data_IF_042926037988
#
_entry.id   IF_042926037988
#
_cell.length_a   1.000
_cell.length_b   1.000
_cell.length_c   1.000
_cell.angle_alpha   90.00
_cell.angle_beta   90.00
_cell.angle_gamma   90.00
#
_symmetry.space_group_name_H-M   'P 1'
#
loop_
_entity.id
_entity.type
_entity.pdbx_description
1 polymer ?
#
# COMPACT_ATOMS: atom_id res chain seq x y z
N UNK A 1 -17.07 26.06 12.72
CA UNK A 1 -16.56 26.62 11.77
C UNK A 1 -15.79 25.14 10.74
N UNK A 2 -16.01 25.21 9.49
CA UNK A 2 -14.99 23.99 9.20
C UNK A 2 -13.42 24.57 8.81
N UNK A 3 -12.52 23.80 9.80
CA UNK A 3 -11.20 24.24 9.57
C UNK A 3 -10.60 23.94 8.30
N UNK A 4 -9.90 25.39 7.74
CA UNK A 4 -9.57 24.83 6.28
C UNK A 4 -7.91 23.89 6.75
N UNK A 5 -7.46 22.75 6.03
CA UNK A 5 -6.78 21.98 6.36
C UNK A 5 -5.91 22.19 5.11
N UNK A 6 -4.65 22.41 5.80
CA UNK A 6 -3.54 22.07 4.25
C UNK A 6 -2.81 20.99 4.34
N UNK A 7 -2.48 20.05 3.34
CA UNK A 7 -1.64 19.20 3.35
C UNK A 7 -0.91 19.08 2.13
N UNK A 8 0.18 18.59 2.30
CA UNK A 8 1.41 18.46 1.54
C UNK A 8 1.69 16.51 1.15
N UNK A 9 1.36 16.29 -0.10
CA UNK A 9 1.43 14.80 -0.41
C UNK A 9 1.51 14.52 -1.99
N UNK A 10 2.49 13.76 -1.62
CA UNK A 10 3.29 13.37 -3.20
C UNK A 10 2.90 12.04 -3.79
N UNK A 11 3.59 11.73 -5.13
CA UNK A 11 3.96 9.99 -5.26
C UNK A 11 4.22 9.58 -4.09
N UNK A 12 5.00 9.77 -2.93
CA UNK A 12 5.60 9.04 -2.04
C UNK A 12 7.25 8.22 -2.13
N UNK A 13 7.52 7.69 -1.69
CA UNK A 13 9.02 6.87 -2.00
C UNK A 13 8.45 5.84 -2.74
N UNK A 14 9.15 5.87 -4.13
CA UNK A 14 9.01 4.51 -5.10
C UNK A 14 10.18 4.14 -5.07
N UNK A 15 11.14 3.81 -4.30
CA UNK A 15 12.32 3.32 -4.30
C UNK A 15 12.44 1.85 -4.14
N UNK A 16 10.75 1.54 -3.63
CA UNK A 16 10.41 -0.18 -3.38
C UNK A 16 10.23 -0.58 -4.79
N UNK A 17 10.14 0.26 -5.93
CA UNK A 17 9.24 0.04 -7.17
C UNK A 17 10.86 -0.81 -7.95
N UNK A 18 10.79 -2.08 -8.32
CA UNK A 18 11.94 -2.31 -9.52
C UNK A 18 11.80 -2.28 -10.54
N UNK A 19 10.75 -1.67 -11.05
CA UNK A 19 10.51 -1.17 -12.80
C UNK A 19 9.36 -0.27 -12.61
N UNK A 20 9.97 0.77 -13.81
CA UNK A 20 8.35 1.24 -13.57
C UNK A 20 7.32 1.14 -14.72
N UNK A 21 6.91 -0.39 -14.94
CA UNK A 21 6.17 -1.45 -15.36
C UNK A 21 5.73 -0.95 -14.40
N UNK A 22 5.57 -1.00 -13.01
CA UNK A 22 4.62 -0.63 -11.72
C UNK A 22 3.65 0.08 -11.94
N UNK A 23 4.31 1.50 -12.47
CA UNK A 23 3.90 2.26 -12.25
C UNK A 23 2.23 2.81 -13.11
N UNK A 24 1.78 2.35 -14.41
CA UNK A 24 0.64 2.35 -15.13
C UNK A 24 -0.11 1.43 -15.07
N UNK A 25 0.32 0.24 -14.52
CA UNK A 25 -0.59 -0.81 -14.05
C UNK A 25 -1.54 -1.05 -12.77
N UNK A 26 -1.35 0.23 -12.02
CA UNK A 26 -2.03 -0.28 -10.83
C UNK A 26 -3.47 -0.03 -11.27
N UNK A 27 -4.47 -0.96 -9.96
CA UNK A 27 -5.55 -1.23 -10.14
C UNK A 27 -6.25 -0.50 -8.90
N UNK A 28 -7.73 0.17 -9.18
CA UNK A 28 -8.34 0.79 -8.39
C UNK A 28 -8.60 -0.07 -7.41
N UNK A 29 -8.79 0.08 -6.06
CA UNK A 29 -9.46 -0.78 -5.23
C UNK A 29 -9.86 0.53 -3.70
N UNK A 30 -11.37 -0.15 -2.64
CA UNK A 30 -11.63 0.76 -2.01
C UNK A 30 -10.65 0.24 -0.14
N UNK A 31 -9.84 1.08 -0.05
CA UNK A 31 -9.40 0.83 1.20
C UNK A 31 -9.96 1.09 2.46
N UNK A 32 -10.67 -0.05 3.23
CA UNK A 32 -11.66 0.13 4.47
C UNK A 32 -10.82 0.40 5.65
N UNK A 33 -11.08 2.18 5.76
CA UNK A 33 -9.90 2.60 6.73
C UNK A 33 -10.36 1.84 8.14
N UNK A 34 -11.34 1.78 8.45
CA UNK A 34 -11.39 0.95 9.93
C UNK A 34 -10.69 -0.23 10.36
N UNK A 35 -9.97 -0.71 9.57
CA UNK A 35 -9.30 -1.96 9.51
C UNK A 35 -8.00 -1.33 9.86
N UNK A 36 -7.38 -0.32 9.75
CA UNK A 36 -6.19 -0.13 9.52
C UNK A 36 -5.97 0.32 11.19
N UNK A 37 -5.02 0.72 11.61
CA UNK A 37 -4.27 1.36 12.59
C UNK A 37 -3.58 2.58 12.91
N UNK A 38 -3.66 3.96 13.19
CA UNK A 38 -2.80 5.22 12.67
C UNK A 38 -1.61 4.92 13.27
N UNK A 39 -0.89 4.09 14.32
CA UNK A 39 0.15 4.34 14.98
C UNK A 39 1.52 3.24 14.15
N UNK A 40 0.36 2.38 13.27
CA UNK A 40 1.28 1.40 12.52
C UNK A 40 1.18 1.35 11.01
N UNK A 41 -0.08 1.71 10.49
CA UNK A 41 0.11 1.75 8.69
C UNK A 41 -0.10 3.82 8.38
N UNK A 42 -0.28 4.57 9.30
CA UNK A 42 -0.37 5.79 8.92
C UNK A 42 -0.06 6.85 9.91
N UNK A 43 1.50 6.63 10.30
CA UNK A 43 1.40 7.01 11.41
C UNK A 43 1.48 8.85 11.15
N UNK A 44 2.46 9.15 9.72
CA UNK A 44 2.22 10.30 9.50
C UNK A 44 0.64 11.43 8.72
N UNK A 45 -0.19 10.68 9.40
CA UNK A 45 -1.32 10.99 8.86
C UNK A 45 -1.88 10.58 7.41
N UNK A 46 -1.03 9.51 6.90
CA UNK A 46 -1.51 9.39 5.33
C UNK A 46 -0.76 7.53 5.17
N UNK A 47 -1.61 6.95 4.48
CA UNK A 47 -0.91 5.84 3.97
C UNK A 47 0.30 5.96 2.84
N UNK A 48 1.53 5.06 3.16
CA UNK A 48 2.58 5.41 2.52
C UNK A 48 2.45 4.37 1.48
N UNK A 49 3.02 5.53 0.18
CA UNK A 49 3.72 4.55 -1.32
C UNK A 49 4.17 3.44 -0.15
N UNK A 50 4.03 2.07 -1.27
CA UNK A 50 4.70 0.46 -0.76
C UNK A 50 3.97 -0.30 0.34
N UNK A 51 2.94 0.58 1.14
CA UNK A 51 2.01 -0.25 2.05
C UNK A 51 1.13 -1.47 1.58
N UNK A 52 1.81 -2.25 2.20
CA UNK A 52 1.39 -4.08 1.84
C UNK A 52 -0.29 -3.90 2.48
N UNK A 53 -1.00 -4.68 1.75
CA UNK A 53 -2.87 -4.60 1.71
C UNK A 53 -3.12 -5.92 1.14
N UNK A 54 -3.99 -6.15 1.68
CA UNK A 54 -4.85 -7.20 1.31
C UNK A 54 -5.92 -6.84 0.28
N UNK A 55 -5.67 -7.36 -0.95
CA UNK A 55 -6.76 -7.26 -2.14
C UNK A 55 -6.96 -8.17 -2.78
N UNK A 56 -7.03 -9.40 -1.68
CA UNK A 56 -8.55 -10.46 -2.30
C UNK A 56 -10.25 -10.03 -2.41
N UNK A 57 -10.43 -9.07 -2.03
CA UNK A 57 -11.87 -8.02 -1.82
C UNK A 57 -11.27 -6.63 -2.10
N UNK A 58 -11.20 -6.17 -3.80
CA UNK A 58 -10.84 -5.01 -4.42
C UNK A 58 -11.87 -4.11 -2.76
N UNK A 59 -13.59 -4.34 -2.77
CA UNK A 59 -14.08 -3.30 -2.28
C UNK A 59 -13.95 -2.77 -0.73
N UNK A 60 -13.11 -4.01 -0.20
CA UNK A 60 -12.55 -3.46 1.03
C UNK A 60 -11.44 -4.26 1.38
N UNK A 61 -10.31 -3.40 0.86
CA UNK A 61 -8.42 -3.73 0.92
C UNK A 61 -8.83 -3.15 2.29
N UNK A 62 -7.70 -4.24 3.23
CA UNK A 62 -7.14 -4.35 4.33
C UNK A 62 -5.73 -4.84 4.83
N UNK A 63 -5.33 -3.74 5.93
CA UNK A 63 -3.96 -4.51 5.85
C UNK A 63 -3.65 -5.81 5.81
N UNK A 64 -2.53 -6.17 4.99
CA UNK A 64 -1.79 -7.56 4.92
C UNK A 64 -1.48 -8.20 5.90
N UNK A 65 -2.12 -9.64 6.38
CA UNK A 65 -1.29 -10.45 7.27
C UNK A 65 -0.65 -11.38 7.09
N UNK A 66 -1.07 -11.96 5.86
CA UNK A 66 -0.20 -13.43 5.29
C UNK A 66 -1.34 -14.59 5.69
N UNK A 67 -2.55 -14.21 6.17
CA UNK A 67 -3.94 -15.07 6.13
C UNK A 67 -3.70 -15.99 4.97
N UNK A 68 -4.93 -17.34 5.23
CA UNK A 68 -4.81 -18.10 4.08
C UNK A 68 -5.87 -17.20 3.49
N UNK A 69 -5.77 -17.18 1.91
CA UNK A 69 -6.50 -16.96 0.70
C UNK A 69 -6.11 -15.20 0.82
N UNK A 70 -5.15 -14.59 1.35
CA UNK A 70 -4.98 -13.31 1.23
C UNK A 70 -4.58 -13.16 0.07
N UNK A 71 -4.32 -11.63 -0.68
CA UNK A 71 -3.74 -11.59 -1.82
C UNK A 71 -2.86 -10.51 -1.70
N UNK A 72 -1.79 -10.22 -1.65
CA UNK A 72 -0.90 -9.46 -1.55
C UNK A 72 -0.84 -8.43 -2.13
N UNK A 73 -1.01 -6.89 -2.02
CA UNK A 73 -0.60 -5.69 -3.13
C UNK A 73 -0.41 -4.72 -2.37
N UNK A 74 0.35 -3.60 -3.12
CA UNK A 74 0.97 -2.73 -2.80
C UNK A 74 0.29 -0.96 -3.01
N UNK A 75 0.37 -0.38 -1.56
CA UNK A 75 -0.65 1.16 -2.12
C UNK A 75 0.38 1.61 -2.95
N UNK A 76 0.24 2.35 -4.21
CA UNK A 76 1.12 3.18 -5.37
C UNK A 76 1.58 4.47 -5.02
N UNK A 77 1.16 5.04 -4.31
CA UNK A 77 1.42 6.22 -3.57
C UNK A 77 0.80 6.55 -2.95
N UNK A 78 1.46 7.72 -2.17
CA UNK A 78 0.72 8.47 -0.85
C UNK A 78 -0.78 8.43 -0.79
N UNK A 79 -1.30 8.40 0.42
CA UNK A 79 -3.10 8.21 0.41
C UNK A 79 -3.58 9.09 1.36
N UNK A 80 -3.71 9.85 0.89
CA UNK A 80 -4.38 11.10 2.44
C UNK A 80 -5.64 10.22 3.12
N UNK A 81 -5.42 10.23 4.27
CA UNK A 81 -6.62 9.93 5.23
C UNK A 81 -7.19 10.73 6.18
N UNK A 82 -8.47 10.91 7.06
CA UNK A 82 -9.32 11.22 7.76
C UNK A 82 -8.73 10.42 9.01
N UNK A 83 -8.46 9.25 8.83
CA UNK A 83 -8.97 8.01 9.77
C UNK A 83 -10.06 7.39 10.15
N UNK A 84 -11.19 7.61 8.78
CA UNK A 84 -12.35 7.50 9.72
C UNK A 84 -13.14 6.72 7.89
N UNK A 85 -13.30 7.95 6.67
CA UNK A 85 -14.07 7.41 5.78
C UNK A 85 -13.02 6.64 4.65
N UNK A 86 -13.89 5.67 3.98
CA UNK A 86 -12.98 4.68 2.78
C UNK A 86 -12.60 5.82 1.78
N UNK A 87 -11.47 5.24 1.47
CA UNK A 87 -10.82 5.91 0.33
C UNK A 87 -10.42 4.88 -1.07
N UNK A 88 -10.36 5.31 -2.44
CA UNK A 88 -9.79 4.73 -3.35
C UNK A 88 -8.72 4.82 -3.46
N UNK A 89 -7.83 3.82 -3.90
CA UNK A 89 -6.52 4.18 -3.77
C UNK A 89 -5.80 2.98 -5.28
N UNK A 90 -4.84 3.31 -5.73
CA UNK A 90 -4.27 2.92 -6.63
C UNK A 90 -3.04 1.68 -6.18
N UNK A 91 -3.55 0.63 -6.54
CA UNK A 91 -2.51 -0.55 -6.03
C UNK A 91 -1.95 -1.78 -6.97
N UNK A 92 -0.99 -1.38 -6.37
CA UNK A 92 -0.10 -2.63 -7.66
C UNK A 92 -0.20 -3.85 -7.44
N UNK A 93 -0.76 -4.75 -8.25
CA UNK A 93 -0.98 -6.12 -8.32
C UNK A 93 0.38 -6.97 -8.78
N UNK A 94 1.14 -6.48 -9.52
CA UNK A 94 2.48 -7.30 -9.74
C UNK A 94 3.17 -6.17 -10.22
N UNK A 95 4.68 -7.03 -10.17
CA UNK A 95 5.63 -6.29 -10.60
C UNK A 95 7.06 -6.93 -9.81
N UNK A 96 7.98 -6.05 -9.69
CA UNK A 96 9.45 -6.07 -9.16
C UNK A 96 9.86 -5.33 -7.48
N UNK A 97 9.46 -5.84 -6.61
CA UNK A 97 9.86 -5.31 -5.60
C UNK A 97 10.78 -5.22 -4.78
N UNK A 98 11.70 -3.87 -4.48
CA UNK A 98 12.54 -3.67 -3.90
C UNK A 98 12.42 -4.21 -2.52
N UNK A 99 12.18 -5.29 -1.12
CA UNK A 99 11.43 -5.33 -0.17
C UNK A 99 12.33 -4.65 0.79
N UNK A 100 13.93 -4.77 0.57
CA UNK A 100 14.03 -3.32 1.61
C UNK A 100 13.47 -2.08 1.39
N UNK A 101 12.94 -1.16 0.61
CA UNK A 101 12.71 0.02 0.57
C UNK A 101 10.92 0.09 1.20
N UNK A 102 10.71 -1.17 1.36
CA UNK A 102 9.29 -0.86 1.85
C UNK A 102 9.08 -0.60 3.36
N UNK A 103 7.70 1.00 3.30
CA UNK A 103 7.23 1.50 4.51
C UNK A 103 7.48 0.59 6.02
N UNK A 104 6.86 -0.98 5.79
CA UNK A 104 6.38 -1.39 6.62
C UNK A 104 6.63 -3.28 5.60
N UNK A 105 7.65 -3.96 6.13
CA UNK A 105 7.54 -5.41 5.40
C UNK A 105 7.25 -6.49 6.57
N UNK A 106 6.70 -6.40 7.80
CA UNK A 106 6.46 -7.38 8.95
C UNK A 106 5.85 -8.69 8.33
N UNK A 107 4.84 -8.45 7.87
CA UNK A 107 4.00 -9.45 7.56
C UNK A 107 4.23 -10.21 5.63
N UNK A 108 5.68 -9.31 5.20
CA UNK A 108 5.40 -10.19 3.87
C UNK A 108 6.45 -11.30 3.54
N UNK A 109 5.85 -11.98 2.56
CA UNK A 109 6.07 -13.57 2.56
C UNK A 109 7.41 -13.69 2.43
N UNK A 110 7.85 -14.48 2.63
CA UNK A 110 9.43 -14.95 2.22
C UNK A 110 9.52 -14.94 1.15
N UNK A 111 8.73 -15.90 0.19
CA UNK A 111 8.59 -16.19 -1.05
C UNK A 111 7.38 -15.56 -1.89
N UNK A 112 7.79 -14.49 -2.73
CA UNK A 112 6.97 -13.84 -3.86
C UNK A 112 5.73 -14.93 -4.44
N UNK A 113 4.65 -13.92 -4.26
CA UNK A 113 3.30 -14.59 -4.67
C UNK A 113 3.25 -14.62 -6.17
N UNK A 114 2.06 -15.35 -6.69
CA UNK A 114 1.99 -14.99 -8.39
C UNK A 114 1.90 -13.45 -8.85
N UNK A 115 2.24 -13.37 -9.89
CA UNK A 115 2.38 -11.83 -10.11
C UNK A 115 3.79 -10.99 -9.44
N UNK A 116 4.61 -11.48 -8.77
CA UNK A 116 5.39 -10.37 -7.93
C UNK A 116 7.20 -11.38 -7.86
N UNK A 117 7.90 -10.17 -8.46
CA UNK A 117 9.23 -10.89 -7.41
C UNK A 117 9.64 -9.79 -6.90
N UNK A 118 10.08 -10.35 -5.53
CA UNK A 118 11.40 -9.88 -4.93
C UNK A 118 12.64 -9.79 -5.31
N UNK A 119 13.34 -8.60 -4.98
CA UNK A 119 14.47 -8.21 -5.03
C UNK A 119 15.19 -7.78 -4.10
N UNK A 120 16.25 -8.55 -3.15
CA UNK A 120 16.95 -8.00 -2.24
C UNK A 120 18.19 -6.64 -2.63
N UNK A 121 17.48 -5.84 -1.81
CA UNK A 121 17.85 -3.99 -2.68
C UNK A 121 19.32 -4.45 -2.41
N UNK A 122 19.84 -3.41 -3.51
CA UNK A 122 21.01 -2.74 -3.43
C UNK A 122 21.09 -1.33 -3.41
#
# INVERSE_FOLDING_TARGET
MPRLKRETFGSGDQTWLGSDHGLFNARTGTLDVSTFTAGTHYPNGYFPSGLIVNCADEGAIKPFTGGAGEQLGFVLTDQSTDGVADIAIPVLRHGLIKTAHLPVSTNLPATAPAGFVFIGGN
#
